data_IF_279674842104
#
_entry.id   IF_279674842104
#
_cell.length_a   1.000
_cell.length_b   1.000
_cell.length_c   1.000
_cell.angle_alpha   90.00
_cell.angle_beta   90.00
_cell.angle_gamma   90.00
#
_symmetry.space_group_name_H-M   'P 1'
#
loop_
_entity.id
_entity.type
_entity.pdbx_description
1 polymer ?
#
# COMPACT_ATOMS: atom_id res chain seq x y z
N UNK A 1 46.17 -3.23 -10.44
CA UNK A 1 45.27 -2.68 -10.63
C UNK A 1 43.98 -3.10 -9.82
N UNK A 2 43.20 -2.92 -8.65
CA UNK A 2 41.91 -3.51 -8.27
C UNK A 2 40.81 -2.64 -8.41
N UNK A 3 40.07 -3.25 -9.68
CA UNK A 3 38.71 -2.97 -10.21
C UNK A 3 38.09 -3.10 -9.23
N UNK A 4 37.58 -1.91 -8.06
CA UNK A 4 36.39 -1.80 -7.41
C UNK A 4 35.50 -1.86 -7.90
N UNK A 5 34.75 -3.13 -7.59
CA UNK A 5 33.40 -3.45 -8.07
C UNK A 5 32.65 -2.35 -7.28
N UNK A 6 31.67 -1.60 -7.79
CA UNK A 6 31.01 -0.32 -7.73
C UNK A 6 29.50 -1.38 -6.91
N UNK A 7 29.26 -1.20 -5.71
CA UNK A 7 28.12 -1.67 -4.60
C UNK A 7 27.07 -0.99 -5.65
N UNK A 8 25.95 -1.73 -6.07
CA UNK A 8 24.68 -1.43 -6.57
C UNK A 8 23.76 -0.92 -5.26
N UNK A 9 23.81 0.56 -5.29
CA UNK A 9 22.45 1.38 -4.26
C UNK A 9 20.88 0.59 -4.78
N UNK A 10 20.99 -0.32 -3.78
CA UNK A 10 19.79 -1.26 -3.64
C UNK A 10 19.13 0.11 -2.74
N UNK A 11 19.44 0.64 -1.92
CA UNK A 11 18.58 1.42 -0.53
C UNK A 11 17.84 2.65 -1.63
N UNK A 12 18.77 3.62 -2.16
CA UNK A 12 18.12 4.07 -2.89
C UNK A 12 16.96 3.84 -4.07
N UNK A 13 16.92 2.75 -4.79
CA UNK A 13 15.80 2.03 -5.61
C UNK A 13 14.75 1.95 -4.51
N UNK A 14 14.89 1.26 -3.64
CA UNK A 14 13.93 0.84 -2.57
C UNK A 14 13.20 2.11 -2.30
N UNK A 15 13.71 3.23 -1.86
CA UNK A 15 13.25 4.44 -1.44
C UNK A 15 12.64 4.75 -2.60
N UNK A 16 12.80 4.97 -4.00
CA UNK A 16 12.62 5.68 -5.03
C UNK A 16 11.13 5.15 -5.00
N UNK A 17 11.11 3.51 -5.20
CA UNK A 17 9.65 2.50 -5.50
C UNK A 17 9.04 2.59 -4.74
N UNK A 18 9.24 3.12 -3.58
CA UNK A 18 8.34 3.72 -2.40
C UNK A 18 7.51 5.00 -2.41
N UNK A 19 7.78 5.93 -3.09
CA UNK A 19 7.09 6.82 -3.53
C UNK A 19 6.78 6.65 -4.96
N UNK A 20 7.15 6.10 -6.14
CA UNK A 20 6.22 5.49 -7.18
C UNK A 20 5.34 4.82 -7.01
N UNK A 21 5.39 3.79 -5.84
CA UNK A 21 4.52 3.05 -5.30
C UNK A 21 3.00 3.61 -4.92
N UNK A 22 3.51 4.63 -4.08
CA UNK A 22 2.49 5.68 -3.07
C UNK A 22 1.83 6.59 -4.17
N UNK A 23 2.52 6.93 -5.05
CA UNK A 23 1.72 7.78 -6.31
C UNK A 23 0.73 7.31 -7.06
N UNK A 24 1.58 5.86 -7.45
CA UNK A 24 0.43 4.68 -8.07
C UNK A 24 -0.66 4.61 -7.47
N UNK A 25 -0.68 4.13 -6.28
CA UNK A 25 -2.16 3.87 -5.30
C UNK A 25 -3.15 5.35 -4.93
N UNK A 26 -2.19 6.27 -4.57
CA UNK A 26 -3.06 7.46 -4.93
C UNK A 26 -3.89 7.81 -6.27
N UNK A 27 -2.67 7.15 -7.60
CA UNK A 27 -3.65 7.77 -8.79
C UNK A 27 -4.95 6.56 -8.54
N UNK A 28 -4.75 5.38 -8.09
CA UNK A 28 -5.85 4.45 -8.61
C UNK A 28 -6.89 5.02 -7.41
N UNK A 29 -6.68 5.74 -6.49
CA UNK A 29 -7.67 5.94 -5.51
C UNK A 29 -8.26 7.12 -6.37
N UNK A 30 -7.94 8.05 -6.89
CA UNK A 30 -8.21 9.40 -7.57
C UNK A 30 -9.21 8.97 -8.69
N UNK A 31 -8.68 8.04 -9.67
CA UNK A 31 -9.01 7.61 -10.64
C UNK A 31 -10.59 6.78 -10.71
N UNK A 32 -10.66 6.31 -9.73
CA UNK A 32 -11.86 5.86 -9.12
C UNK A 32 -13.06 6.57 -8.69
N UNK A 33 -12.46 7.48 -7.93
CA UNK A 33 -13.55 8.46 -7.22
C UNK A 33 -14.35 9.44 -9.17
N UNK A 34 -13.42 9.55 -9.83
CA UNK A 34 -13.40 10.75 -10.92
C UNK A 34 -14.11 9.87 -12.59
N UNK A 35 -13.87 8.93 -11.87
CA UNK A 35 -14.89 7.89 -13.05
C UNK A 35 -13.33 8.34 -14.28
N UNK A 36 -12.64 7.56 -14.17
CA UNK A 36 -11.60 7.75 -15.55
C UNK A 36 -11.71 6.76 -16.01
N UNK A 37 -11.26 7.02 -17.42
CA UNK A 37 -10.73 5.59 -17.92
C UNK A 37 -10.04 4.41 -17.51
N UNK A 38 -10.74 3.11 -17.63
CA UNK A 38 -10.24 1.88 -17.47
C UNK A 38 -8.37 1.87 -17.84
N UNK A 39 -8.42 2.52 -18.86
CA UNK A 39 -6.78 2.53 -19.40
C UNK A 39 -6.03 2.95 -18.29
N UNK A 40 -6.18 4.55 -17.61
CA UNK A 40 -5.77 5.27 -16.12
C UNK A 40 -5.38 4.13 -14.97
N UNK A 41 -6.22 3.59 -14.72
CA UNK A 41 -6.42 2.74 -13.72
C UNK A 41 -5.82 1.63 -13.95
N UNK A 42 -5.35 0.69 -15.26
CA UNK A 42 -4.69 -0.68 -15.41
C UNK A 42 -2.79 0.35 -15.50
N UNK A 43 -2.76 1.18 -16.27
CA UNK A 43 -1.69 1.82 -16.61
C UNK A 43 -1.29 2.14 -14.55
N UNK A 44 -1.39 2.30 -13.71
CA UNK A 44 -1.53 2.76 -12.30
C UNK A 44 -1.15 1.47 -11.43
N UNK A 45 -1.81 0.55 -12.32
CA UNK A 45 -1.84 -0.98 -11.82
C UNK A 45 -0.61 -1.44 -11.86
N UNK A 46 -0.24 -1.48 -12.51
CA UNK A 46 1.53 -1.80 -13.53
C UNK A 46 2.27 -1.48 -12.79
N UNK A 47 2.04 0.12 -12.19
CA UNK A 47 2.99 0.63 -11.21
C UNK A 47 3.34 0.05 -10.31
N UNK A 48 1.82 -0.38 -9.32
CA UNK A 48 2.12 -1.34 -8.42
C UNK A 48 2.86 -2.29 -8.37
N UNK A 49 2.34 -3.15 -9.33
CA UNK A 49 2.72 -4.82 -9.80
C UNK A 49 4.59 -4.24 -9.48
N UNK A 50 4.96 -3.62 -10.09
CA UNK A 50 6.16 -3.40 -10.54
C UNK A 50 6.91 -2.94 -8.94
N UNK A 51 6.43 -1.88 -8.90
CA UNK A 51 7.33 -0.87 -7.48
C UNK A 51 7.13 -2.05 -6.08
N UNK A 52 5.93 -3.00 -6.13
CA UNK A 52 5.96 -3.61 -4.64
C UNK A 52 7.11 -4.92 -4.66
N UNK A 53 6.92 -5.42 -5.90
CA UNK A 53 8.37 -6.58 -5.85
C UNK A 53 9.58 -6.50 -5.80
N UNK A 54 9.65 -5.31 -6.67
CA UNK A 54 11.23 -4.46 -6.11
C UNK A 54 11.28 -4.35 -5.38
N UNK A 55 10.73 -3.43 -4.42
CA UNK A 55 10.35 -2.92 -2.45
C UNK A 55 10.88 -4.41 -2.20
N UNK A 56 9.76 -5.27 -2.36
CA UNK A 56 10.03 -6.83 -1.63
C UNK A 56 12.00 -7.60 -1.52
N UNK A 57 12.25 -7.08 -3.09
CA UNK A 57 13.55 -8.12 -3.29
C UNK A 57 14.51 -6.75 -2.70
N UNK A 58 14.10 -6.09 -2.46
CA UNK A 58 15.59 -4.36 -2.25
C UNK A 58 15.13 -4.32 -0.58
N UNK A 59 14.00 -5.32 0.20
CA UNK A 59 13.90 -4.64 2.05
C UNK A 59 15.24 -4.91 3.14
N UNK A 60 15.74 -5.83 2.33
CA UNK A 60 17.45 -5.97 3.02
C UNK A 60 18.46 -5.37 2.79
N UNK A 61 18.35 -4.39 1.83
CA UNK A 61 19.40 -3.79 1.40
C UNK A 61 20.16 -2.83 2.16
N UNK A 62 19.30 -2.71 3.50
CA UNK A 62 19.88 -2.19 4.66
C UNK A 62 19.03 -1.98 6.18
N UNK A 63 19.25 -2.02 6.88
CA UNK A 63 18.55 -1.71 7.84
C UNK A 63 17.26 -1.18 8.14
N UNK A 64 17.85 0.26 7.38
CA UNK A 64 16.45 1.43 7.23
C UNK A 64 15.70 0.99 6.93
N UNK A 65 15.46 0.17 5.28
CA UNK A 65 14.64 -0.31 4.18
C UNK A 65 13.98 -1.46 4.94
N UNK A 66 14.53 -1.90 5.60
CA UNK A 66 14.08 -2.77 6.51
C UNK A 66 12.70 -2.49 7.60
N UNK A 67 13.18 -2.29 8.32
CA UNK A 67 12.80 -0.94 9.32
C UNK A 67 11.31 -0.24 8.49
N UNK A 68 11.51 0.42 7.33
CA UNK A 68 10.52 1.12 6.62
C UNK A 68 9.64 -0.47 5.91
N UNK A 69 9.88 -1.20 5.69
CA UNK A 69 9.32 -2.20 4.80
C UNK A 69 8.45 -2.93 6.25
N UNK A 70 8.97 -3.24 7.37
CA UNK A 70 8.13 -3.54 8.50
C UNK A 70 6.92 -3.08 8.72
N UNK A 71 7.09 -1.61 8.84
CA UNK A 71 6.23 -0.35 9.52
C UNK A 71 5.04 -1.22 8.06
N UNK A 72 5.31 -0.70 6.59
CA UNK A 72 4.32 -0.97 5.70
C UNK A 72 3.57 -1.97 6.22
N UNK A 73 4.15 -2.93 5.90
CA UNK A 73 3.49 -4.33 6.12
C UNK A 73 2.51 -4.45 7.44
N UNK A 74 3.50 -4.35 8.96
CA UNK A 74 2.01 -4.59 9.79
C UNK A 74 0.97 -3.07 9.51
N UNK A 75 1.58 -1.66 8.98
CA UNK A 75 -0.06 -1.15 8.54
C UNK A 75 -1.10 -1.80 7.53
N UNK A 76 -0.22 -2.31 6.26
CA UNK A 76 -1.05 -3.00 5.43
C UNK A 76 -1.75 -4.39 6.36
N UNK A 77 -1.40 -4.77 7.17
CA UNK A 77 -1.95 -6.26 7.95
C UNK A 77 -3.12 -5.55 8.82
N UNK A 78 -2.65 -4.26 9.09
CA UNK A 78 -3.81 -4.02 10.32
C UNK A 78 -5.08 -3.52 9.74
N UNK A 79 -4.99 -3.18 8.77
CA UNK A 79 -6.37 -2.56 7.65
C UNK A 79 -6.99 -3.82 7.17
N UNK A 80 -6.16 -4.66 6.19
CA UNK A 80 -6.83 -5.97 6.41
C UNK A 80 -7.67 -6.78 6.93
N UNK A 81 -7.35 -6.55 8.66
CA UNK A 81 -8.23 -7.17 10.08
C UNK A 81 -9.26 -6.40 9.91
N UNK A 82 -9.21 -4.89 10.46
CA UNK A 82 -9.69 -3.88 9.83
C UNK A 82 -11.36 -4.18 9.34
N UNK A 83 -10.78 -3.86 8.24
CA UNK A 83 -11.59 -4.53 6.79
C UNK A 83 -12.49 -5.50 6.65
N UNK A 84 -11.99 -7.14 6.90
CA UNK A 84 -12.43 -8.17 7.21
C UNK A 84 -13.06 -8.89 8.13
N UNK A 85 -12.78 -8.08 9.38
CA UNK A 85 -13.51 -8.14 10.69
C UNK A 85 -14.56 -6.97 11.17
N UNK A 86 -13.69 -5.93 11.35
CA UNK A 86 -13.89 -4.51 11.71
C UNK A 86 -15.06 -4.26 10.77
N UNK A 87 -15.06 -4.21 9.76
CA UNK A 87 -16.34 -3.69 8.49
C UNK A 87 -17.94 -4.45 8.69
N UNK A 88 -17.59 -5.66 8.32
CA UNK A 88 -18.86 -6.19 8.95
C UNK A 88 -19.62 -6.20 10.22
N UNK A 89 -18.62 -5.95 11.35
CA UNK A 89 -19.53 -5.60 12.98
C UNK A 89 -19.95 -4.53 12.51
N UNK A 90 -19.13 -3.53 11.60
CA UNK A 90 -19.60 -1.76 12.11
C UNK A 90 -21.22 -1.96 11.25
N UNK A 91 -20.58 -2.58 9.95
CA UNK A 91 -22.24 -3.17 9.26
C UNK A 91 -23.53 -3.49 9.87
N UNK A 92 -23.10 -4.71 10.40
CA UNK A 92 -24.25 -5.49 11.20
C UNK A 92 -24.42 -5.03 12.01
N UNK A 93 -23.71 -4.06 12.97
CA UNK A 93 -24.36 -2.91 14.08
C UNK A 93 -25.16 -1.73 13.34
N UNK A 94 -25.17 -1.35 12.15
CA UNK A 94 -25.68 0.15 11.99
C UNK A 94 -27.01 -0.92 11.34
N UNK A 95 -26.90 -1.78 10.54
CA UNK A 95 -28.08 -2.42 9.70
C UNK A 95 -29.24 -2.93 11.01
N UNK A 96 -28.98 -3.04 12.14
CA UNK A 96 -29.25 -3.43 13.31
C UNK A 96 -30.10 -2.14 13.95
N UNK A 97 -29.14 -1.01 13.97
CA UNK A 97 -29.91 0.31 14.70
C UNK A 97 -31.13 0.43 13.70
N UNK A 98 -30.87 0.75 12.12
CA UNK A 98 -31.45 1.28 11.18
C UNK A 98 -32.79 0.42 10.70
N UNK A 99 -33.09 -0.47 10.73
CA UNK A 99 -33.71 -2.04 10.11
C UNK A 99 -33.55 -1.93 8.89
N UNK A 100 -32.11 -2.08 8.31
CA UNK A 100 -32.01 -2.24 7.07
C UNK A 100 -31.24 -3.55 6.52
N UNK A 101 -31.92 -4.74 6.25
CA UNK A 101 -32.21 -5.58 6.03
C UNK A 101 -31.21 -5.23 4.48
N UNK A 102 -30.28 -5.46 3.75
CA UNK A 102 -29.68 -4.86 2.48
C UNK A 102 -28.47 -5.37 2.19
N UNK A 103 -28.35 -6.56 2.00
CA UNK A 103 -27.16 -6.44 1.59
C UNK A 103 -25.63 -6.55 2.16
N UNK A 104 -24.43 -6.80 1.52
CA UNK A 104 -22.87 -6.56 2.12
C UNK A 104 -22.87 -5.33 1.27
N UNK A 105 -22.72 -4.16 2.03
CA UNK A 105 -22.35 -2.97 1.16
C UNK A 105 -20.90 -2.54 1.24
N UNK A 106 -19.91 -3.42 1.95
CA UNK A 106 -18.45 -3.62 1.76
C UNK A 106 -17.79 -3.80 0.19
N UNK A 107 -17.15 -3.76 -0.65
CA UNK A 107 -16.86 -4.35 -1.05
C UNK A 107 -15.33 -5.19 -0.95
N UNK A 108 -15.22 -6.35 -1.44
CA UNK A 108 -14.52 -7.64 -1.04
C UNK A 108 -13.11 -6.88 -1.48
N UNK A 109 -12.97 -6.19 -2.72
CA UNK A 109 -11.40 -5.24 -3.45
C UNK A 109 -11.47 -4.46 -2.61
N UNK A 110 -12.12 -3.66 -1.94
CA UNK A 110 -11.94 -2.68 -1.61
C UNK A 110 -10.65 -2.88 -0.52
N UNK A 111 -10.70 -3.91 0.23
CA UNK A 111 -9.61 -4.28 1.27
C UNK A 111 -8.13 -4.34 0.28
N UNK A 112 -7.77 -4.39 -1.06
CA UNK A 112 -6.63 -4.96 -1.67
C UNK A 112 -6.15 -3.41 -1.46
N UNK A 113 -6.75 -2.40 -1.94
CA UNK A 113 -6.49 -0.91 -2.34
C UNK A 113 -5.78 -0.61 -0.86
N UNK A 114 -7.33 -0.80 -0.13
CA UNK A 114 -7.06 -0.04 1.15
C UNK A 114 -5.60 -0.23 2.13
N UNK A 115 -5.50 -1.90 1.50
CA UNK A 115 -4.11 -2.24 2.57
C UNK A 115 -3.06 -1.83 1.98
N UNK A 116 -2.88 -1.93 0.61
CA UNK A 116 -1.61 -0.89 -0.47
C UNK A 116 -1.73 0.16 0.34
N UNK A 117 -2.29 1.00 0.31
CA UNK A 117 -2.83 2.46 0.52
C UNK A 117 -1.91 2.94 1.87
N UNK A 118 -2.19 2.12 2.71
CA UNK A 118 -1.95 2.06 4.14
C UNK A 118 -0.02 1.38 3.93
N UNK A 119 -0.02 0.54 3.50
CA UNK A 119 1.29 0.09 2.90
C UNK A 119 2.59 1.12 2.72
N UNK A 120 1.92 1.38 1.30
CA UNK A 120 2.89 2.99 1.37
C UNK A 120 2.46 4.41 2.01
N UNK A 121 1.43 4.55 2.79
CA UNK A 121 1.44 5.72 3.48
C UNK A 121 2.31 5.07 4.51
N UNK A 122 2.39 4.13 5.43
CA UNK A 122 3.75 4.12 6.47
C UNK A 122 4.51 3.97 6.38
N UNK A 123 4.92 3.36 5.35
CA UNK A 123 6.18 3.29 4.65
C UNK A 123 6.85 5.08 4.36
N UNK A 124 6.36 5.78 3.47
CA UNK A 124 6.86 7.02 3.00
C UNK A 124 6.82 7.71 4.51
N UNK A 125 5.82 7.59 5.35
CA UNK A 125 5.38 8.32 6.54
C UNK A 125 6.51 7.83 7.38
N UNK A 126 6.96 6.68 7.91
CA UNK A 126 8.39 6.56 8.54
C UNK A 126 9.34 7.24 7.79
N UNK A 127 9.34 6.78 6.60
CA UNK A 127 10.89 7.60 5.76
C UNK A 127 10.85 8.57 6.61
N UNK A 128 9.66 9.52 5.96
CA UNK A 128 9.68 11.65 6.45
C UNK A 128 9.58 11.64 8.28
N UNK A 129 9.33 10.60 8.92
CA UNK A 129 9.10 11.31 10.29
C UNK A 129 10.47 10.72 11.01
N UNK A 130 11.02 10.16 10.16
CA UNK A 130 12.66 9.54 10.91
C UNK A 130 12.36 8.37 11.31
N UNK A 131 13.40 7.47 11.13
CA UNK A 131 13.72 6.21 12.02
C UNK A 131 14.32 6.65 13.32
N UNK A 132 13.35 6.82 14.72
CA UNK A 132 14.28 6.92 15.78
C UNK A 132 14.26 5.31 16.14
#
# INVERSE_FOLDING_TARGET
MTTATRRRDWASVNLLMGIVGLLGIAFVGFAELTGLPRLYVNAAALVLIVSLPIMFFTRKADEYTLSLWSSGTNAAFAIVIVWLVGAPAIEGFFDGLFGIEGGQDFPDRGASVAALFAFYLAFNGKRLLGAL
#
